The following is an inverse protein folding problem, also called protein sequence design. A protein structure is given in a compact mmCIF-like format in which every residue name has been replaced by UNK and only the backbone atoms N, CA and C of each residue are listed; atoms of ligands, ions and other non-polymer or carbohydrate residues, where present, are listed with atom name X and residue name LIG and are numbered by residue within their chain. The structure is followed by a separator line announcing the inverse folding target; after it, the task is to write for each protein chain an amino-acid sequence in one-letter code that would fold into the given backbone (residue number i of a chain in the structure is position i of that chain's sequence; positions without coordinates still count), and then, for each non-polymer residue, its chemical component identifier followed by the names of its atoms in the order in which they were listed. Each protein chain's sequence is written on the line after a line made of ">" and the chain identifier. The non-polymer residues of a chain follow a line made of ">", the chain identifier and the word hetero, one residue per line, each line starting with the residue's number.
data_IF_383462569426
#
_entry.id   IF_383462569426
#
_cell.length_a   1.000
_cell.length_b   1.000
_cell.length_c   1.000
_cell.angle_alpha   90.00
_cell.angle_beta   90.00
_cell.angle_gamma   90.00
#
_symmetry.space_group_name_H-M   'P 1'
#
loop_
_entity.id
_entity.type
_entity.pdbx_description
1 polymer ?
#
# COMPACT_ATOMS: atom_id res chain seq x y z
N UNK A 1 14.57 -16.35 -0.38
CA UNK A 1 13.99 -17.85 -0.44
C UNK A 1 12.49 -18.54 -0.68
N UNK A 2 11.62 -17.98 0.15
CA UNK A 2 10.35 -18.16 0.31
C UNK A 2 9.70 -17.73 -0.43
N UNK A 3 9.61 -16.67 -1.46
CA UNK A 3 8.55 -16.33 -2.17
C UNK A 3 9.29 -16.86 -3.56
N UNK A 4 10.14 -17.25 -3.63
CA UNK A 4 10.95 -17.81 -5.05
C UNK A 4 10.37 -19.20 -5.09
N UNK A 5 9.74 -19.91 -4.22
CA UNK A 5 8.57 -21.06 -4.68
C UNK A 5 7.58 -21.09 -5.07
N UNK A 6 7.03 -19.73 -5.07
CA UNK A 6 5.74 -18.80 -5.82
C UNK A 6 6.00 -18.30 -7.56
N UNK A 7 7.20 -18.74 -7.58
CA UNK A 7 8.00 -17.85 -9.17
C UNK A 7 7.25 -18.89 -9.93
N UNK A 8 6.34 -18.85 -10.92
CA UNK A 8 5.89 -19.26 -11.99
C UNK A 8 4.34 -20.03 -11.72
N UNK A 9 4.32 -19.96 -10.23
CA UNK A 9 2.84 -20.73 -9.65
C UNK A 9 1.92 -20.39 -9.25
N UNK A 10 2.20 -18.73 -8.60
CA UNK A 10 1.10 -17.84 -8.47
C UNK A 10 1.49 -16.91 -8.55
N UNK A 11 0.43 -16.25 -9.49
CA UNK A 11 0.98 -14.28 -9.02
C UNK A 11 0.89 -13.62 -7.50
N UNK A 12 1.72 -12.91 -7.09
CA UNK A 12 1.48 -12.40 -5.72
C UNK A 12 2.04 -10.89 -5.70
N UNK A 13 1.56 -10.30 -4.48
CA UNK A 13 1.73 -9.33 -4.47
C UNK A 13 2.70 -8.57 -2.92
N UNK A 14 3.47 -8.13 -2.90
CA UNK A 14 4.33 -7.44 -2.01
C UNK A 14 4.04 -6.07 -1.80
N UNK A 15 3.66 -5.54 -0.12
CA UNK A 15 2.78 -4.75 -0.04
C UNK A 15 4.40 -3.75 1.11
N UNK A 16 4.44 -2.47 1.01
CA UNK A 16 5.67 -1.76 1.61
C UNK A 16 5.32 -1.84 3.11
N UNK A 17 5.75 -2.25 4.48
CA UNK A 17 5.72 -1.70 5.67
C UNK A 17 6.91 -0.56 6.13
N UNK A 18 6.55 0.35 7.12
CA UNK A 18 7.38 0.94 7.72
C UNK A 18 9.12 0.97 7.67
N UNK A 19 9.20 -0.16 7.91
CA UNK A 19 10.39 -0.43 8.53
C UNK A 19 11.18 -1.64 6.79
N UNK A 20 10.34 -1.19 5.95
CA UNK A 20 11.18 -1.73 4.42
C UNK A 20 11.92 -0.51 3.66
N UNK A 21 11.33 1.08 4.52
CA UNK A 21 12.05 2.40 3.77
C UNK A 21 13.53 2.40 4.44
N UNK A 22 14.18 3.34 4.13
CA UNK A 22 15.09 4.54 4.33
C UNK A 22 14.82 5.93 3.97
N UNK A 23 14.83 6.50 5.01
CA UNK A 23 14.23 7.79 4.66
C UNK A 23 15.41 9.16 4.74
N UNK A 24 15.22 9.75 4.07
CA UNK A 24 16.24 10.93 3.76
C UNK A 24 15.85 12.35 4.44
N UNK A 25 16.15 13.06 4.87
CA UNK A 25 15.70 14.46 5.19
C UNK A 25 14.85 15.62 4.51
N UNK A 26 15.39 15.28 3.25
CA UNK A 26 14.27 16.05 2.25
C UNK A 26 12.74 15.22 2.13
N UNK A 27 12.63 13.64 2.71
CA UNK A 27 11.37 13.01 3.43
C UNK A 27 11.47 12.32 1.72
N UNK A 28 12.54 11.79 0.94
CA UNK A 28 12.72 10.84 0.44
C UNK A 28 12.77 9.53 0.74
N UNK A 29 11.58 8.87 -0.22
CA UNK A 29 11.72 7.17 0.77
C UNK A 29 12.46 6.14 -0.62
N UNK A 30 13.27 5.56 -0.12
CA UNK A 30 14.23 4.70 -0.36
C UNK A 30 13.42 3.05 0.17
N UNK A 31 13.67 2.21 -1.11
CA UNK A 31 13.38 0.70 -0.31
C UNK A 31 14.71 -0.04 -0.96
N UNK A 32 14.48 -1.35 -1.05
CA UNK A 32 15.43 -2.33 -1.87
C UNK A 32 14.34 -3.32 -2.18
N UNK A 33 12.98 -3.18 -2.23
CA UNK A 33 11.79 -3.68 -2.67
C UNK A 33 12.00 -4.13 -4.10
N UNK A 34 12.27 -3.17 -4.74
CA UNK A 34 12.44 -3.30 -6.23
C UNK A 34 13.95 -4.73 -6.75
N UNK A 35 14.53 -4.77 -5.76
CA UNK A 35 15.93 -5.39 -6.17
C UNK A 35 15.67 -7.05 -5.79
N UNK A 36 14.63 -7.36 -4.93
CA UNK A 36 14.43 -8.33 -4.23
C UNK A 36 12.93 -9.08 -5.17
N UNK A 37 12.27 -7.80 -5.47
CA UNK A 37 11.38 -8.10 -6.33
C UNK A 37 10.91 -7.68 -8.10
N UNK A 38 11.85 -7.46 -8.77
CA UNK A 38 12.53 -6.75 -9.94
C UNK A 38 10.86 -7.14 -10.64
N UNK A 39 9.89 -6.67 -11.20
CA UNK A 39 8.48 -6.70 -12.05
C UNK A 39 8.88 -7.97 -13.05
N UNK A 40 9.88 -8.77 -13.15
CA UNK A 40 10.44 -9.62 -14.32
C UNK A 40 10.49 -10.93 -13.46
N UNK A 41 10.56 -10.47 -11.97
CA UNK A 41 10.88 -11.91 -11.49
C UNK A 41 10.22 -12.87 -11.24
N UNK A 42 8.67 -12.83 -11.27
CA UNK A 42 7.93 -13.83 -11.21
C UNK A 42 6.92 -13.08 -13.30
N UNK A 43 7.09 -14.30 -14.07
CA UNK A 43 6.12 -14.05 -15.31
C UNK A 43 4.80 -13.93 -15.04
N UNK A 44 4.09 -14.54 -13.62
CA UNK A 44 2.91 -14.39 -13.75
C UNK A 44 2.44 -13.03 -12.83
N UNK A 45 2.83 -12.50 -12.41
CA UNK A 45 2.84 -10.48 -11.62
C UNK A 45 3.34 -9.99 -13.03
N UNK A 46 4.29 -10.21 -13.47
CA UNK A 46 4.50 -9.20 -14.96
C UNK A 46 3.30 -9.21 -16.08
N UNK A 47 2.45 -10.32 -15.82
CA UNK A 47 1.39 -10.44 -17.10
C UNK A 47 0.07 -10.01 -16.23
N UNK A 48 0.14 -10.32 -14.96
CA UNK A 48 -1.22 -9.20 -14.20
C UNK A 48 -1.07 -8.07 -13.94
N UNK A 49 0.33 -7.42 -13.83
CA UNK A 49 0.48 -6.00 -13.18
C UNK A 49 -0.40 -5.74 -15.17
N UNK A 50 -1.36 -4.37 -14.34
CA UNK A 50 -2.03 -3.97 -15.53
C UNK A 50 -1.41 -1.96 -15.04
N UNK A 51 -1.41 -1.36 -14.07
CA UNK A 51 -0.57 -0.11 -13.74
C UNK A 51 0.34 -0.05 -13.10
N UNK A 52 1.10 1.28 -13.29
CA UNK A 52 2.15 1.64 -11.91
C UNK A 52 2.12 2.57 -11.67
N UNK A 53 2.24 2.92 -10.49
CA UNK A 53 2.79 4.32 -9.50
C UNK A 53 4.51 4.29 -10.22
N UNK A 54 4.59 5.50 -9.06
CA UNK A 54 6.25 5.45 -9.42
C UNK A 54 6.66 5.53 -7.64
N UNK A 55 7.73 5.35 -7.36
CA UNK A 55 8.77 5.35 -6.55
C UNK A 55 9.80 7.05 -6.04
N UNK A 56 9.85 7.04 -5.06
CA UNK A 56 10.86 8.74 -4.77
C UNK A 56 11.73 8.68 -6.21
N UNK A 57 12.10 8.18 -6.72
CA UNK A 57 13.00 8.34 -8.08
C UNK A 57 12.61 8.19 -9.24
N UNK A 58 10.84 8.33 -8.98
CA UNK A 58 10.44 8.54 -10.56
C UNK A 58 10.33 7.34 -11.54
N UNK A 59 10.34 5.85 -10.53
CA UNK A 59 10.94 5.20 -11.68
C UNK A 59 9.01 3.77 -11.31
N UNK A 60 8.20 3.06 -12.46
CA UNK A 60 7.97 2.47 -12.07
C UNK A 60 7.96 1.09 -10.34
N UNK A 61 7.22 1.48 -9.95
CA UNK A 61 7.68 0.52 -8.57
C UNK A 61 6.10 -0.47 -8.17
N UNK A 62 6.92 -1.42 -7.61
CA UNK A 62 5.99 -2.95 -7.21
C UNK A 62 5.00 -2.39 -5.72
N UNK A 63 5.92 -1.61 -5.34
CA UNK A 63 5.13 -0.65 -3.71
C UNK A 63 3.78 -0.49 -4.14
N UNK A 64 4.06 0.36 -5.50
CA UNK A 64 2.66 0.93 -6.03
C UNK A 64 2.36 0.64 -7.65
N UNK A 65 1.09 -0.77 -7.54
CA UNK A 65 0.93 -1.07 -8.84
C UNK A 65 -0.40 -1.57 -8.58
N UNK A 66 -1.11 -2.07 -9.70
CA UNK A 66 -1.97 -2.51 -9.68
C UNK A 66 -2.13 -4.09 -10.57
N UNK A 67 -2.83 -4.83 -10.06
CA UNK A 67 -3.27 -6.18 -11.06
C UNK A 67 -4.65 -6.49 -11.22
N UNK A 68 -4.72 -6.26 -12.27
CA UNK A 68 -5.65 -7.20 -12.74
C UNK A 68 -5.83 -8.46 -12.94
N UNK A 69 -7.34 -9.05 -12.41
CA UNK A 69 -7.07 -10.66 -12.18
C UNK A 69 -8.70 -10.94 -12.40
N UNK A 70 -8.70 -12.02 -12.85
CA UNK A 70 -10.53 -12.72 -13.27
C UNK A 70 -10.51 -13.61 -12.48
N UNK A 71 -11.41 -13.66 -11.78
CA UNK A 71 -11.80 -14.89 -10.79
C UNK A 71 -12.92 -15.81 -11.54
N UNK A 72 -12.66 -17.13 -10.82
CA UNK A 72 -13.49 -18.28 -11.53
C UNK A 72 -14.63 -18.32 -11.46
N UNK A 73 -15.32 -17.04 -10.83
CA UNK A 73 -16.87 -16.50 -10.92
C UNK A 73 -17.17 -15.57 -12.26
N UNK A 74 -16.06 -15.43 -13.11
CA UNK A 74 -16.25 -14.72 -13.77
C UNK A 74 -16.19 -12.86 -13.65
N UNK A 75 -16.16 -12.48 -12.34
CA UNK A 75 -15.88 -11.17 -11.77
C UNK A 75 -14.29 -10.82 -11.91
N UNK A 76 -14.20 -9.88 -12.10
CA UNK A 76 -13.33 -9.37 -12.52
C UNK A 76 -12.72 -8.14 -11.48
N UNK A 77 -11.47 -8.40 -11.00
CA UNK A 77 -11.07 -7.97 -9.71
C UNK A 77 -9.41 -7.24 -9.72
N UNK A 78 -9.44 -5.61 -9.54
CA UNK A 78 -8.27 -4.94 -9.31
C UNK A 78 -7.54 -4.94 -7.97
N UNK A 79 -6.50 -5.31 -8.06
CA UNK A 79 -5.68 -5.08 -6.34
C UNK A 79 -5.09 -3.79 -6.93
N UNK A 80 -5.29 -2.95 -6.18
CA UNK A 80 -4.67 -1.85 -5.46
C UNK A 80 -3.70 -1.71 -4.56
N UNK A 81 -2.30 -1.56 -5.13
CA UNK A 81 -1.45 -1.94 -4.03
C UNK A 81 -0.81 -0.57 -3.68
N UNK A 82 -0.63 -0.03 -2.59
CA UNK A 82 0.00 1.30 -2.11
C UNK A 82 0.96 1.23 -0.88
N UNK A 83 2.03 1.71 -1.53
CA UNK A 83 3.25 2.25 -0.60
C UNK A 83 2.70 2.92 1.25
N UNK A 84 4.01 2.49 2.26
CA UNK A 84 3.08 2.61 3.28
C UNK A 84 3.10 4.34 3.36
N UNK A 85 2.31 4.91 4.42
CA UNK A 85 2.07 6.09 4.06
C UNK A 85 2.02 6.82 2.41
N UNK A 86 1.13 6.72 1.68
CA UNK A 86 1.27 6.64 0.24
C UNK A 86 1.35 8.53 -0.26
N UNK A 87 1.85 8.36 -0.64
CA UNK A 87 3.04 10.20 -0.59
C UNK A 87 1.49 10.85 -2.07
N UNK A 88 1.35 12.17 -1.93
CA UNK A 88 0.37 12.75 -2.45
C UNK A 88 0.18 12.45 -4.02
N UNK A 89 1.37 12.50 -4.59
CA UNK A 89 1.41 11.72 -5.98
C UNK A 89 1.11 10.07 -6.76
N UNK A 90 1.36 9.22 -5.23
CA UNK A 90 1.03 8.29 -4.94
C UNK A 90 -0.93 7.97 -4.85
N UNK A 91 -1.41 9.18 -4.07
CA UNK A 91 -2.96 9.20 -3.69
C UNK A 91 -3.39 9.42 -5.00
N UNK A 92 -2.68 10.27 -5.39
CA UNK A 92 -3.74 11.00 -7.22
C UNK A 92 -3.12 10.08 -8.18
N UNK A 93 -2.31 9.13 -8.40
CA UNK A 93 -2.43 7.71 -9.62
C UNK A 93 -3.39 6.76 -8.72
N UNK A 94 -3.68 6.16 -7.86
CA UNK A 94 -4.65 5.72 -7.24
C UNK A 94 -6.01 6.01 -7.63
N UNK A 95 -6.41 7.67 -7.33
CA UNK A 95 -7.80 8.07 -7.68
C UNK A 95 -7.80 7.71 -9.41
N UNK A 96 -6.93 8.11 -10.05
CA UNK A 96 -6.79 7.99 -11.41
C UNK A 96 -7.19 6.92 -11.84
N UNK A 97 -6.41 5.59 -11.32
CA UNK A 97 -6.67 4.20 -11.57
C UNK A 97 -8.04 3.45 -11.34
N UNK A 98 -8.24 4.32 -9.86
CA UNK A 98 -9.83 3.71 -9.95
C UNK A 98 -10.81 4.55 -10.67
N UNK A 99 -10.60 5.53 -11.44
CA UNK A 99 -11.81 6.77 -12.16
C UNK A 99 -11.59 5.93 -13.24
N UNK A 100 -10.42 5.13 -13.96
CA UNK A 100 -10.61 4.89 -15.32
C UNK A 100 -11.76 4.14 -15.66
N UNK A 101 -12.22 4.26 -17.10
CA UNK A 101 -13.37 3.58 -17.86
C UNK A 101 -13.57 1.97 -17.25
N UNK A 102 -12.12 1.75 -17.93
CA UNK A 102 -12.25 0.35 -18.23
C UNK A 102 -12.21 -0.55 -16.69
N UNK A 103 -12.23 0.05 -15.67
CA UNK A 103 -11.95 -0.42 -14.35
C UNK A 103 -13.00 -0.30 -13.87
N UNK A 104 -14.50 0.10 -14.37
CA UNK A 104 -15.73 0.84 -13.75
C UNK A 104 -16.31 -0.33 -13.06
N UNK A 105 -16.11 -1.49 -14.09
CA UNK A 105 -16.90 -2.76 -13.42
C UNK A 105 -16.22 -3.37 -12.76
N UNK A 106 -15.04 -3.17 -12.69
CA UNK A 106 -14.17 -4.00 -11.95
C UNK A 106 -14.42 -4.11 -10.02
N UNK A 107 -13.96 -5.13 -9.03
CA UNK A 107 -14.21 -4.43 -7.84
C UNK A 107 -12.72 -4.36 -7.45
N UNK A 108 -12.16 -3.32 -6.26
CA UNK A 108 -11.09 -2.87 -6.14
C UNK A 108 -11.08 -3.03 -4.99
N UNK A 109 -9.54 -4.30 -4.76
CA UNK A 109 -9.30 -4.56 -3.26
C UNK A 109 -7.95 -3.40 -3.01
N UNK A 110 -7.91 -2.52 -2.09
CA UNK A 110 -7.10 -1.97 -1.79
C UNK A 110 -6.26 -2.32 -0.81
N UNK A 111 -4.64 -2.62 -1.20
CA UNK A 111 -3.58 -2.86 -0.24
C UNK A 111 -3.10 -1.81 0.14
N UNK A 112 -2.55 -1.94 1.66
CA UNK A 112 -1.65 -0.81 2.37
C UNK A 112 -1.45 -1.18 3.51
N UNK A 113 -0.60 -0.54 4.16
CA UNK A 113 0.64 -1.34 5.29
C UNK A 113 -0.30 -0.36 6.43
N UNK A 114 -0.54 0.96 6.42
CA UNK A 114 -1.20 1.44 7.58
C UNK A 114 -2.70 2.23 7.72
N UNK A 115 -3.34 1.47 7.96
CA UNK A 115 -4.92 2.26 7.84
C UNK A 115 -6.24 2.15 8.97
N UNK A 116 -5.70 0.89 9.45
CA UNK A 116 -7.07 0.62 10.72
C UNK A 116 -5.94 0.54 11.85
N UNK A 117 -6.87 0.24 13.19
CA UNK A 117 -6.32 0.10 14.34
C UNK A 117 -6.94 -0.81 14.88
N UNK A 118 -6.24 -1.96 15.73
CA UNK A 118 -7.28 -2.50 16.35
C UNK A 118 -8.51 -2.64 17.56
N UNK A 119 -8.75 -1.35 17.48
CA UNK A 119 -10.09 -0.96 17.86
C UNK A 119 -11.01 -0.28 16.46
N UNK A 120 -10.90 -1.22 15.50
CA UNK A 120 -11.43 -1.17 14.19
C UNK A 120 -11.60 0.78 13.98
N UNK A 121 -10.67 1.83 14.70
CA UNK A 121 -10.84 3.33 13.98
C UNK A 121 -9.61 3.35 12.90
N UNK A 122 -10.10 4.30 12.26
CA UNK A 122 -8.83 4.52 11.28
C UNK A 122 -8.07 5.73 11.58
N UNK A 123 -6.45 5.29 11.58
CA UNK A 123 -4.91 5.90 12.14
C UNK A 123 -5.77 7.39 11.17
N UNK A 124 -5.58 8.33 12.12
CA UNK A 124 -5.82 9.64 12.21
C UNK A 124 -4.89 10.71 12.83
N UNK A 125 -3.51 10.62 12.56
CA UNK A 125 -2.25 11.72 13.07
C UNK A 125 -1.17 11.27 11.80
N UNK A 126 -0.05 12.24 12.24
CA UNK A 126 0.94 12.13 11.15
C UNK A 126 1.73 10.60 10.79
N UNK A 127 1.77 10.60 9.45
CA UNK A 127 2.29 9.51 9.59
C UNK A 127 4.09 9.55 9.70
N UNK A 128 4.35 8.81 10.74
CA UNK A 128 6.05 8.80 11.48
C UNK A 128 6.70 7.92 10.85
N UNK A 129 7.99 7.96 10.37
CA UNK A 129 9.19 6.86 10.03
C UNK A 129 9.59 6.91 11.64
N UNK A 130 10.24 5.27 10.73
CA UNK A 130 10.41 4.12 11.68
C UNK A 130 12.11 4.45 12.28
N UNK A 131 12.57 4.74 11.25
CA UNK A 131 14.24 4.93 10.75
C UNK A 131 14.85 6.00 9.91
N UNK A 132 15.12 6.72 9.94
CA UNK A 132 16.17 7.53 8.61
C UNK A 132 17.61 7.21 8.74
N UNK A 133 18.26 7.35 7.34
CA UNK A 133 19.43 7.34 7.14
C UNK A 133 20.53 7.91 7.94
N UNK A 134 21.21 7.28 8.72
CA UNK A 134 22.16 7.27 9.90
C UNK A 134 22.95 8.33 9.77
N UNK A 135 22.87 9.55 10.51
CA UNK A 135 23.12 10.56 10.66
C UNK A 135 24.64 10.44 11.20
N UNK A 136 25.63 10.89 10.58
CA UNK A 136 27.01 11.13 11.69
C UNK A 136 27.07 12.58 11.92
N UNK A 137 27.46 12.64 13.23
CA UNK A 137 27.50 13.45 13.98
C UNK A 137 29.25 13.35 14.74
N UNK A 138 29.52 13.99 14.83
CA UNK A 138 31.06 13.55 15.27
C UNK A 138 31.53 12.54 15.21
N UNK A 139 31.53 12.06 14.43
CA UNK A 139 31.94 10.49 14.68
C UNK A 139 31.23 9.36 14.62
N UNK A 140 29.71 9.73 15.70
CA UNK A 140 28.83 9.02 15.98
C UNK A 140 27.55 9.12 14.89
N UNK A 141 27.36 7.62 14.60
CA UNK A 141 25.51 7.38 14.16
C UNK A 141 24.46 7.53 15.01
N UNK A 142 23.74 8.66 14.47
CA UNK A 142 22.27 8.85 15.44
C UNK A 142 21.56 8.67 14.55
N UNK A 143 20.50 7.67 15.18
CA UNK A 143 19.34 6.99 14.84
C UNK A 143 18.38 8.18 14.76
N UNK A 144 17.68 8.81 13.58
CA UNK A 144 16.98 9.95 14.39
C UNK A 144 15.68 8.83 14.45
N UNK A 145 14.50 9.05 14.99
CA UNK A 145 13.23 8.38 14.52
C UNK A 145 11.62 9.13 15.43
N UNK A 146 10.47 8.68 14.30
CA UNK A 146 9.34 9.14 15.23
C UNK A 146 8.81 11.24 14.43
N UNK A 147 10.15 11.42 13.55
CA UNK A 147 9.62 12.54 12.59
C UNK A 147 8.39 12.36 11.95
N UNK A 148 7.52 13.18 11.47
CA UNK A 148 6.46 13.35 10.52
C UNK A 148 6.88 13.26 9.00
N UNK A 149 6.52 12.49 8.49
CA UNK A 149 6.38 12.56 6.93
C UNK A 149 5.86 13.52 6.08
N UNK A 150 6.61 13.89 5.50
CA UNK A 150 5.70 15.28 4.74
C UNK A 150 5.09 14.50 3.28
N UNK A 151 4.29 15.05 2.70
CA UNK A 151 3.38 14.50 1.70
C UNK A 151 2.51 12.96 2.16
N UNK A 152 2.48 12.56 3.46
CA UNK A 152 2.33 11.18 3.68
C UNK A 152 0.81 11.27 4.18
N UNK A 153 0.18 10.38 3.27
CA UNK A 153 -1.74 10.32 4.02
C UNK A 153 -1.69 9.59 4.79
N UNK A 154 -2.58 9.24 5.79
CA UNK A 154 -2.81 8.59 7.15
C UNK A 154 -3.82 7.75 6.48
N UNK A 155 -4.80 6.35 7.49
CA UNK A 155 -6.00 5.88 7.21
C UNK A 155 -7.15 6.57 6.87
N UNK A 156 -7.21 7.23 7.51
CA UNK A 156 -8.78 8.88 7.23
C UNK A 156 -8.40 9.41 6.59
N UNK A 157 -7.11 10.08 6.19
CA UNK A 157 -7.16 10.98 4.43
C UNK A 157 -7.46 9.55 3.08
N UNK A 158 -6.55 8.60 3.30
CA UNK A 158 -6.99 7.48 2.64
C UNK A 158 -8.11 7.23 2.30
N UNK A 159 -8.89 7.57 3.51
CA UNK A 159 -10.67 6.79 3.05
C UNK A 159 -11.04 7.87 2.67
N UNK A 160 -10.87 9.48 2.77
CA UNK A 160 -11.80 10.45 2.64
C UNK A 160 -11.12 10.80 1.26
N UNK A 161 -10.25 10.69 0.82
CA UNK A 161 -9.57 11.39 -0.62
C UNK A 161 -9.72 10.47 -1.64
N UNK A 162 -9.44 9.01 -1.47
CA UNK A 162 -9.51 7.84 -2.50
C UNK A 162 -10.99 7.11 -1.99
N UNK A 163 -10.59 6.24 -0.93
CA UNK A 163 -11.68 5.13 -0.81
C UNK A 163 -13.12 5.37 -0.73
N UNK A 164 -13.42 6.55 -0.04
CA UNK A 164 -15.28 7.28 -0.11
C UNK A 164 -15.69 7.73 -1.22
N UNK A 165 -14.87 8.56 -2.10
CA UNK A 165 -15.17 8.59 -2.96
C UNK A 165 -15.40 7.61 -4.36
N UNK A 166 -14.66 6.53 -4.13
CA UNK A 166 -14.38 5.75 -5.71
C UNK A 166 -16.23 4.79 -5.28
N UNK A 167 -16.67 4.53 -6.56
CA UNK A 167 -17.92 3.35 -6.42
C UNK A 167 -17.46 2.38 -6.51
N UNK A 168 -16.03 1.78 -7.12
CA UNK A 168 -16.02 0.21 -7.02
C UNK A 168 -14.82 -0.18 -6.25
N UNK A 169 -14.04 0.41 -4.83
CA UNK A 169 -13.43 -0.06 -3.83
C UNK A 169 -14.57 -0.57 -2.83
N UNK A 170 -14.29 -1.54 -2.81
CA UNK A 170 -15.23 -2.69 -1.98
C UNK A 170 -14.43 -2.89 -0.43
N UNK A 171 -13.12 -3.79 -0.61
CA UNK A 171 -12.17 -4.11 0.35
C UNK A 171 -10.91 -3.27 0.39
N UNK A 172 -9.82 -3.00 1.63
CA UNK A 172 -9.47 -2.02 2.28
C UNK A 172 -8.97 -3.15 3.26
N UNK A 173 -7.52 -3.94 2.75
CA UNK A 173 -6.67 -4.65 3.51
C UNK A 173 -5.43 -4.11 4.14
N UNK A 174 -4.79 -4.30 5.26
CA UNK A 174 -3.68 -3.57 6.14
C UNK A 174 -3.47 -4.32 7.58
N UNK A 175 -2.36 -4.24 7.39
CA UNK A 175 -1.60 -4.45 8.93
C UNK A 175 -0.93 -3.23 9.92
N UNK A 176 0.33 -3.44 10.41
CA UNK A 176 0.95 -2.49 11.12
C UNK A 176 0.76 -2.18 12.24
N UNK A 177 -0.43 -2.83 12.97
CA UNK A 177 -0.95 -2.64 14.49
C UNK A 177 -1.15 -3.93 14.86
N UNK A 178 -0.64 -4.57 15.67
CA UNK A 178 -0.21 -6.04 16.07
C UNK A 178 -2.18 -5.92 16.49
N UNK A 179 -2.89 -7.21 15.91
CA UNK A 179 -4.24 -7.40 16.20
C UNK A 179 -4.77 -7.56 15.14
N UNK A 180 -6.07 -7.87 15.04
CA UNK A 180 -7.37 -7.56 14.16
C UNK A 180 -8.25 -7.01 14.36
N UNK A 181 -8.96 -5.89 13.16
CA UNK A 181 -9.74 -5.29 13.34
C UNK A 181 -10.73 -5.09 12.01
N UNK A 182 -12.06 -4.94 11.96
CA UNK A 182 -12.56 -4.94 11.02
C UNK A 182 -13.68 -3.38 11.07
N UNK A 183 -13.87 -2.85 10.06
CA UNK A 183 -15.28 -2.22 9.96
C UNK A 183 -15.82 -2.04 8.29
N UNK A 184 -16.94 -1.46 8.60
CA UNK A 184 -18.01 -1.54 7.30
C UNK A 184 -18.19 -0.12 7.12
N UNK A 185 -18.11 0.53 6.02
CA UNK A 185 -18.86 2.13 5.99
C UNK A 185 -19.32 2.35 4.44
N UNK A 186 -19.93 3.36 4.23
CA UNK A 186 -20.76 3.15 2.94
C UNK A 186 -19.76 4.65 2.20
N UNK A 187 -19.31 4.07 1.04
CA UNK A 187 -18.72 4.96 0.05
C UNK A 187 -20.17 6.13 -0.37
N UNK A 188 -19.54 7.08 -1.29
CA UNK A 188 -20.52 8.00 -1.75
C UNK A 188 -21.44 7.41 -2.63
N UNK A 189 -21.23 6.46 -3.28
CA UNK A 189 -22.31 5.95 -3.83
C UNK A 189 -23.28 4.91 -3.41
N UNK A 190 -22.82 4.51 -2.09
CA UNK A 190 -24.06 4.25 -1.16
C UNK A 190 -23.65 2.25 -1.15
N UNK A 191 -22.64 2.50 -1.19
CA UNK A 191 -21.89 0.94 -1.46
C UNK A 191 -21.55 0.74 -0.14
N UNK A 192 -21.72 -0.34 0.50
CA UNK A 192 -20.62 -0.98 1.72
C UNK A 192 -19.19 -0.92 1.28
N UNK A 193 -18.31 -0.58 2.06
CA UNK A 193 -16.68 -0.89 1.81
C UNK A 193 -15.89 -1.63 3.27
N UNK A 194 -15.51 -2.78 3.15
CA UNK A 194 -15.25 -3.62 4.32
C UNK A 194 -13.35 -3.06 4.31
N UNK A 195 -13.48 -2.54 5.25
CA UNK A 195 -11.82 -2.38 6.02
C UNK A 195 -11.42 -3.64 6.73
N UNK A 196 -10.32 -3.98 6.64
CA UNK A 196 -10.01 -5.66 7.45
C UNK A 196 -8.10 -4.90 8.01
N UNK A 197 -7.89 -5.31 9.01
CA UNK A 197 -6.55 -5.39 9.68
C UNK A 197 -6.49 -7.08 9.82
N UNK A 198 -5.56 -6.99 9.90
CA UNK A 198 -4.71 -8.43 10.10
C UNK A 198 -3.09 -8.41 10.21
N UNK A 199 -2.66 -8.19 11.89
CA UNK A 199 -0.99 -8.28 12.02
C UNK A 199 -0.60 -9.13 13.28
N UNK A 200 -0.43 -10.51 12.95
CA UNK A 200 -0.13 -11.45 13.53
C UNK A 200 1.15 -11.65 14.10
N UNK A 201 2.14 -10.18 14.30
CA UNK A 201 3.61 -10.00 14.96
C UNK A 201 3.30 -10.04 16.41
N UNK A 202 2.65 -9.72 17.42
CA UNK A 202 2.67 -10.23 18.32
C UNK A 202 1.53 -11.09 19.07
N UNK A 203 1.16 -11.67 18.18
CA UNK A 203 0.18 -12.43 18.73
C UNK A 203 0.72 -14.05 19.12
N UNK A 204 1.79 -14.44 19.29
CA UNK A 204 2.03 -16.05 19.65
C UNK A 204 3.71 -15.81 19.96
#
# INVERSE_FOLDING_TARGET
>A
RAFSQLDGVVPYMTATGNHDYTYTRSGARRTHLNEYFPIGRNPLNAAAICQFGLDSDENPAVENCAFELKAPDGKDYLFLNMEFAPRDTVMKWAQQVAGLEEYAGHRIVLITHAYLDAKDQRLSGPCKVTSYEPLVRNGRIVKIKGLPLPDASNGEELWQKLVRPASNIELVVCGHISGSGFRTDRNSAGKDVHQMLFDAQSMG
#
